data_IF_550781400296
#
_entry.id   IF_550781400296
#
_cell.length_a   1.000
_cell.length_b   1.000
_cell.length_c   1.000
_cell.angle_alpha   90.00
_cell.angle_beta   90.00
_cell.angle_gamma   90.00
#
_symmetry.space_group_name_H-M   'P 1'
#
loop_
_entity.id
_entity.type
_entity.pdbx_description
1 polymer ?
#
# COMPACT_ATOMS: atom_id res chain seq x y z
N UNK A 1 3.44 19.76 17.05
CA UNK A 1 2.59 19.59 17.74
C UNK A 1 1.11 18.97 17.21
N UNK A 2 0.18 17.57 17.24
CA UNK A 2 -0.80 17.70 16.82
C UNK A 2 -2.08 17.85 17.41
N UNK A 3 -2.01 18.17 18.80
CA UNK A 3 -2.91 18.15 19.64
C UNK A 3 -3.90 16.89 20.46
N UNK A 4 -3.01 15.94 19.64
CA UNK A 4 -3.87 14.99 19.65
C UNK A 4 -2.45 13.70 20.66
N UNK A 5 -3.05 13.19 22.09
CA UNK A 5 -1.93 12.28 22.84
C UNK A 5 -1.59 11.36 22.10
N UNK A 6 -0.51 11.20 22.31
CA UNK A 6 0.63 10.22 21.54
C UNK A 6 0.42 9.99 20.09
N UNK A 7 0.33 11.02 19.37
CA UNK A 7 0.35 11.44 17.80
C UNK A 7 1.71 12.06 17.53
N UNK A 8 2.41 11.88 17.08
CA UNK A 8 3.81 12.74 16.39
C UNK A 8 3.37 13.05 14.78
N UNK A 9 3.46 14.20 14.03
CA UNK A 9 3.59 14.11 13.02
C UNK A 9 4.66 15.03 12.19
N UNK A 10 5.59 14.42 10.92
CA UNK A 10 7.13 14.61 10.74
C UNK A 10 6.31 15.11 9.13
N UNK A 11 6.70 15.79 8.74
CA UNK A 11 5.92 16.53 7.66
C UNK A 11 7.45 16.64 6.06
N UNK A 12 7.12 15.34 5.20
CA UNK A 12 7.96 15.14 4.52
C UNK A 12 8.18 16.16 3.51
N UNK A 13 6.96 17.09 3.43
CA UNK A 13 6.58 18.26 2.31
C UNK A 13 7.68 19.17 2.61
N UNK A 14 8.28 19.95 2.16
CA UNK A 14 9.22 21.05 1.86
C UNK A 14 8.22 21.82 0.91
N UNK A 15 7.94 23.01 1.08
CA UNK A 15 7.56 24.01 0.21
C UNK A 15 8.34 24.69 -1.02
N UNK A 16 9.90 23.64 -0.89
CA UNK A 16 10.38 23.74 -2.23
C UNK A 16 10.37 23.05 -3.31
N UNK A 17 9.84 23.90 -4.29
CA UNK A 17 9.52 23.28 -5.89
C UNK A 17 10.86 22.18 -6.17
N UNK A 18 10.35 20.97 -6.79
CA UNK A 18 11.47 19.93 -6.85
C UNK A 18 11.33 18.87 -5.53
N UNK A 19 10.92 19.23 -4.00
CA UNK A 19 11.08 18.55 -2.96
C UNK A 19 10.53 17.11 -3.16
N UNK A 20 9.84 17.07 -3.83
CA UNK A 20 9.26 15.40 -4.45
C UNK A 20 9.89 14.69 -5.51
N UNK A 21 11.02 14.98 -5.99
CA UNK A 21 12.16 14.44 -6.72
C UNK A 21 13.46 14.26 -5.75
N UNK A 22 13.64 13.55 -4.34
CA UNK A 22 13.90 12.67 -3.87
C UNK A 22 14.97 11.40 -4.66
N UNK A 23 16.57 12.17 -4.17
CA UNK A 23 17.46 11.22 -4.92
C UNK A 23 17.56 9.64 -4.34
N UNK A 24 18.43 8.91 -4.56
CA UNK A 24 17.99 7.44 -4.16
C UNK A 24 19.42 7.44 -2.94
N UNK A 25 19.80 8.41 -2.90
CA UNK A 25 20.52 8.74 -1.62
C UNK A 25 20.25 9.13 -0.12
N UNK A 26 19.46 10.04 -0.87
CA UNK A 26 18.32 10.52 0.51
C UNK A 26 17.19 9.63 0.64
N UNK A 27 17.07 8.98 0.05
CA UNK A 27 16.02 7.66 0.12
C UNK A 27 16.23 7.19 1.38
N UNK A 28 17.77 6.50 1.08
CA UNK A 28 17.97 5.49 1.77
C UNK A 28 18.51 6.67 3.52
N UNK A 29 19.06 7.44 3.59
CA UNK A 29 19.00 8.42 5.04
C UNK A 29 17.60 8.24 5.40
N UNK A 30 16.87 8.78 4.66
CA UNK A 30 15.32 9.01 5.34
C UNK A 30 14.81 7.55 6.48
N UNK A 31 14.77 6.54 5.05
CA UNK A 31 14.55 5.14 5.67
C UNK A 31 15.80 4.74 6.74
N UNK A 32 17.25 4.97 7.04
CA UNK A 32 17.74 4.86 8.40
C UNK A 32 17.37 6.17 9.40
N UNK A 33 16.83 7.25 9.10
CA UNK A 33 16.04 7.85 10.11
C UNK A 33 14.93 7.25 10.43
N UNK A 34 14.23 6.94 9.75
CA UNK A 34 12.74 6.36 10.46
C UNK A 34 12.71 5.19 11.16
N UNK A 35 13.78 4.72 11.06
CA UNK A 35 13.91 3.26 11.96
C UNK A 35 14.76 3.26 13.03
N UNK A 36 15.17 4.72 13.75
CA UNK A 36 15.83 5.19 14.63
C UNK A 36 14.59 5.85 15.39
N UNK A 37 13.36 6.20 15.01
CA UNK A 37 12.13 7.09 15.58
C UNK A 37 11.60 5.77 17.02
N UNK A 38 11.48 6.25 18.20
CA UNK A 38 11.11 5.66 19.33
C UNK A 38 9.53 5.64 19.03
N UNK A 39 8.89 4.80 18.64
CA UNK A 39 7.34 4.87 18.17
C UNK A 39 6.96 3.25 18.24
N UNK A 40 5.30 2.89 18.86
CA UNK A 40 4.80 1.71 18.53
C UNK A 40 4.55 1.37 17.40
N UNK A 41 4.43 2.53 16.43
CA UNK A 41 3.44 2.23 15.68
C UNK A 41 4.29 3.85 14.43
N UNK A 42 4.37 3.61 12.92
CA UNK A 42 5.05 4.47 12.09
C UNK A 42 4.12 4.32 11.10
N UNK A 43 3.23 5.49 10.82
CA UNK A 43 2.64 5.62 9.45
C UNK A 43 3.18 6.22 8.55
N UNK A 44 3.51 5.44 7.27
CA UNK A 44 4.06 6.52 5.82
C UNK A 44 2.37 7.06 5.27
N UNK A 45 2.21 7.84 5.64
CA UNK A 45 1.39 8.69 4.27
C UNK A 45 2.10 8.68 2.86
N UNK A 46 1.70 7.88 2.05
CA UNK A 46 2.57 7.86 0.63
C UNK A 46 1.62 8.69 -0.08
N UNK A 47 2.49 9.57 -0.85
CA UNK A 47 1.29 10.40 -2.37
C UNK A 47 1.16 9.56 -3.06
N UNK A 48 0.17 9.72 -4.03
CA UNK A 48 -0.46 8.88 -4.91
C UNK A 48 1.14 8.97 -6.14
N UNK A 49 0.96 7.58 -6.98
CA UNK A 49 1.39 7.23 -8.10
C UNK A 49 2.47 6.21 -8.16
N UNK A 50 3.00 5.66 -9.18
CA UNK A 50 4.15 4.35 -9.19
C UNK A 50 5.57 5.03 -9.93
N UNK A 51 6.09 6.08 -9.05
CA UNK A 51 7.27 6.43 -8.74
C UNK A 51 8.03 5.78 -8.11
N UNK A 52 9.20 5.46 -8.23
CA UNK A 52 9.92 4.91 -7.43
C UNK A 52 10.41 5.48 -5.93
N UNK A 53 10.21 6.55 -5.43
CA UNK A 53 10.35 6.69 -4.41
C UNK A 53 9.29 6.31 -3.74
N UNK A 54 7.53 6.81 -4.25
CA UNK A 54 7.02 5.83 -3.60
C UNK A 54 7.22 4.44 -3.33
N UNK A 55 7.12 3.73 -4.47
CA UNK A 55 7.36 2.16 -4.11
C UNK A 55 8.26 2.09 -3.16
N UNK A 56 9.30 2.45 -3.16
CA UNK A 56 10.85 2.33 -2.25
C UNK A 56 10.01 2.32 -1.01
N UNK A 57 9.22 3.54 -0.61
CA UNK A 57 8.81 3.88 0.48
C UNK A 57 7.42 2.97 1.10
N UNK A 58 7.13 2.12 0.28
CA UNK A 58 6.06 1.47 0.59
C UNK A 58 6.32 -0.12 0.47
N UNK A 59 8.03 -0.24 -0.12
CA UNK A 59 8.53 -1.72 -0.25
C UNK A 59 8.96 -2.09 1.50
N UNK A 60 9.22 -0.78 1.97
CA UNK A 60 10.31 -1.03 3.48
C UNK A 60 9.42 -1.25 4.57
N UNK A 61 8.10 -0.96 4.57
CA UNK A 61 6.92 -1.13 5.32
C UNK A 61 6.78 -2.74 5.94
N UNK A 62 6.48 -3.22 6.96
CA UNK A 62 5.65 -4.02 7.52
C UNK A 62 4.61 -4.74 6.92
N UNK A 63 3.66 -3.45 7.03
CA UNK A 63 2.48 -3.77 6.44
C UNK A 63 2.05 -2.97 5.58
N UNK A 64 2.50 -3.33 3.94
CA UNK A 64 1.53 -2.35 3.06
C UNK A 64 0.63 -2.33 2.93
N UNK A 65 -0.35 -1.09 2.91
CA UNK A 65 -1.66 -1.22 2.88
C UNK A 65 -2.23 -0.53 1.45
N UNK A 66 -2.53 -0.75 0.55
CA UNK A 66 -3.11 -0.43 -0.72
C UNK A 66 -4.47 0.14 -0.39
N UNK A 67 -5.08 1.37 -1.17
CA UNK A 67 -6.45 2.04 -1.18
C UNK A 67 -6.57 2.07 -2.39
N UNK A 68 -7.85 1.63 -2.87
CA UNK A 68 -9.09 1.73 -3.75
C UNK A 68 -10.37 2.07 -3.66
N UNK A 69 -10.54 2.60 -4.80
CA UNK A 69 -12.09 3.06 -4.82
C UNK A 69 -13.23 2.35 -5.80
N UNK A 70 -14.21 2.23 -6.02
CA UNK A 70 -15.08 1.27 -6.56
C UNK A 70 -14.91 1.56 -7.64
N UNK A 71 -14.00 2.75 -8.34
CA UNK A 71 -14.26 3.41 -9.83
C UNK A 71 -13.19 2.24 -10.56
N UNK A 72 -13.71 1.89 -11.77
CA UNK A 72 -12.56 0.59 -12.78
C UNK A 72 -11.49 1.23 -12.72
N UNK A 73 -11.10 2.74 -13.05
CA UNK A 73 -9.57 3.53 -13.37
C UNK A 73 -9.26 3.47 -12.23
N UNK A 74 -9.77 3.41 -10.92
CA UNK A 74 -8.83 3.39 -9.58
C UNK A 74 -8.24 1.98 -9.33
N UNK A 75 -9.22 0.54 -9.95
CA UNK A 75 -8.77 -0.63 -9.46
C UNK A 75 -7.98 -1.04 -10.27
N UNK A 76 -7.74 -0.42 -11.98
CA UNK A 76 -6.69 -0.40 -12.30
C UNK A 76 -5.48 -0.09 -12.42
N UNK A 77 -5.25 1.43 -11.55
CA UNK A 77 -4.40 1.87 -11.01
C UNK A 77 -3.81 1.46 -9.75
N UNK A 78 -4.50 0.50 -8.74
CA UNK A 78 -4.37 -0.24 -7.99
C UNK A 78 -3.57 -1.36 -8.32
N UNK A 79 -4.21 -2.49 -9.05
CA UNK A 79 -3.24 -3.46 -9.49
C UNK A 79 -1.92 -2.80 -10.29
N UNK A 80 -2.14 -1.98 -11.22
CA UNK A 80 -0.59 -1.46 -11.50
C UNK A 80 0.15 -0.76 -10.70
N UNK A 81 0.04 -0.43 -9.52
CA UNK A 81 0.49 -0.30 -8.52
C UNK A 81 1.07 -1.45 -7.21
N UNK A 82 0.21 -2.44 -7.14
CA UNK A 82 0.43 -3.67 -6.72
C UNK A 82 1.67 -4.66 -7.34
N UNK A 83 1.56 -4.60 -8.94
CA UNK A 83 2.40 -5.03 -9.66
C UNK A 83 3.61 -4.34 -9.92
N UNK A 84 3.58 -2.82 -9.61
CA UNK A 84 5.06 -2.01 -9.91
C UNK A 84 5.53 -2.28 -8.16
N UNK A 85 5.02 -2.44 -7.65
CA UNK A 85 5.78 -2.72 -6.29
C UNK A 85 5.98 -3.73 -5.76
N UNK A 86 5.74 -4.84 -6.52
CA UNK A 86 6.43 -6.54 -6.54
C UNK A 86 7.48 -6.31 -7.78
N UNK A 87 7.56 -6.28 -8.61
CA UNK A 87 8.64 -5.90 -9.43
C UNK A 87 9.84 -5.18 -9.24
N UNK A 88 9.47 -3.97 -8.17
CA UNK A 88 10.68 -3.02 -7.91
C UNK A 88 11.16 -4.25 -6.72
N UNK A 89 10.43 -4.59 -5.91
CA UNK A 89 10.91 -5.38 -5.04
C UNK A 89 11.94 -6.90 -5.74
N UNK A 90 11.35 -7.34 -6.81
CA UNK A 90 12.38 -8.57 -7.21
C UNK A 90 13.43 -8.06 -7.93
N UNK A 91 13.20 -6.59 -8.76
CA UNK A 91 14.61 -5.93 -9.45
C UNK A 91 15.49 -5.96 -8.41
N UNK A 92 15.12 -4.97 -6.93
CA UNK A 92 15.85 -5.17 -5.92
C UNK A 92 17.18 -6.05 -5.70
N UNK A 93 16.10 -7.45 -5.07
CA UNK A 93 16.45 -8.24 -4.59
C UNK A 93 17.64 -8.66 -5.44
N UNK A 94 17.59 -9.06 -6.76
CA UNK A 94 18.65 -9.48 -7.70
C UNK A 94 19.37 -8.44 -8.13
N UNK A 95 19.77 -6.93 -7.50
CA UNK A 95 20.10 -5.98 -8.01
C UNK A 95 22.26 -5.94 -8.15
N UNK A 96 22.79 -7.23 -7.10
CA UNK A 96 23.87 -7.56 -7.66
C UNK A 96 23.92 -8.61 -8.97
N UNK A 97 22.97 -9.18 -9.35
CA UNK A 97 22.98 -10.02 -10.59
C UNK A 97 22.01 -9.31 -12.20
N UNK A 98 22.97 -8.38 -12.71
CA UNK A 98 22.59 -7.38 -13.76
C UNK A 98 21.49 -7.90 -14.98
N UNK A 99 22.26 -9.27 -15.58
CA UNK A 99 21.21 -9.34 -16.46
C UNK A 99 19.90 -10.37 -15.67
N UNK A 100 19.57 -10.67 -14.79
CA UNK A 100 18.23 -11.22 -13.84
C UNK A 100 17.56 -9.49 -13.82
N UNK A 101 18.18 -8.80 -13.25
CA UNK A 101 17.81 -7.23 -13.06
C UNK A 101 17.29 -6.81 -14.34
N UNK A 102 17.98 -6.50 -15.41
CA UNK A 102 17.52 -6.36 -16.67
C UNK A 102 15.94 -7.09 -17.21
N UNK A 103 16.15 -8.11 -16.88
CA UNK A 103 15.36 -8.99 -17.70
C UNK A 103 13.80 -8.74 -16.69
N UNK A 104 14.02 -8.36 -15.14
CA UNK A 104 12.75 -7.65 -14.53
C UNK A 104 11.79 -6.79 -14.60
N UNK A 105 13.40 -5.58 -15.10
CA UNK A 105 12.97 -3.95 -15.16
C UNK A 105 12.14 -4.30 -16.86
N UNK A 106 12.57 -5.15 -18.21
CA UNK A 106 12.16 -4.92 -19.11
C UNK A 106 10.55 -6.06 -19.44
N UNK A 107 10.35 -6.90 -17.87
CA UNK A 107 9.27 -7.63 -17.62
C UNK A 107 7.77 -6.40 -17.02
N UNK A 108 8.04 -5.13 -16.79
CA UNK A 108 7.56 -4.58 -15.55
C UNK A 108 6.99 -2.90 -16.56
N UNK A 109 7.43 -2.94 -18.00
CA UNK A 109 6.75 -1.86 -18.56
C UNK A 109 5.85 -0.89 -18.42
N UNK A 110 5.75 0.74 -18.00
CA UNK A 110 4.59 1.46 -17.43
C UNK A 110 3.33 1.11 -17.83
N UNK A 111 3.04 0.76 -19.07
CA UNK A 111 2.00 1.04 -20.21
C UNK A 111 1.36 -0.23 -21.04
N UNK A 112 1.95 -1.42 -20.39
CA UNK A 112 1.76 -2.41 -20.56
C UNK A 112 0.17 -3.14 -20.41
N UNK A 113 -0.57 -4.00 -21.29
CA UNK A 113 -1.56 -4.51 -20.78
C UNK A 113 -1.46 -5.58 -19.69
N UNK A 114 -2.11 -6.06 -18.97
CA UNK A 114 -1.95 -6.88 -17.73
C UNK A 114 -1.66 -8.39 -18.01
N UNK A 115 -1.97 -8.42 -19.24
CA UNK A 115 -2.05 -9.85 -19.48
C UNK A 115 -0.56 -10.31 -20.60
N UNK A 116 0.04 -8.94 -20.67
CA UNK A 116 1.40 -8.90 -21.16
C UNK A 116 2.22 -9.35 -20.34
N UNK A 117 2.24 -8.70 -19.21
CA UNK A 117 3.48 -9.15 -18.58
C UNK A 117 2.94 -9.36 -16.80
N UNK A 118 3.04 -10.86 -16.53
CA UNK A 118 2.64 -11.77 -15.19
C UNK A 118 3.40 -12.10 -14.57
N UNK A 119 3.82 -12.31 -13.45
CA UNK A 119 4.90 -13.22 -12.97
C UNK A 119 4.90 -15.01 -13.20
N UNK A 120 3.59 -15.49 -13.46
CA UNK A 120 3.88 -16.39 -14.29
C UNK A 120 4.74 -16.46 -15.57
N UNK A 121 4.70 -15.27 -16.45
CA UNK A 121 5.69 -15.01 -17.60
C UNK A 121 7.09 -15.21 -17.31
N UNK A 122 7.10 -14.04 -16.13
CA UNK A 122 8.79 -13.99 -15.27
C UNK A 122 9.11 -15.42 -14.71
N UNK A 123 8.20 -16.00 -14.34
CA UNK A 123 8.88 -17.37 -13.50
C UNK A 123 8.86 -18.36 -14.88
N UNK A 124 8.14 -18.31 -15.59
CA UNK A 124 8.68 -19.45 -17.31
C UNK A 124 10.17 -18.95 -17.71
N UNK A 125 10.46 -17.81 -17.44
CA UNK A 125 11.71 -17.10 -17.88
C UNK A 125 12.73 -17.55 -16.97
N UNK A 126 12.59 -17.42 -15.49
CA UNK A 126 13.57 -17.88 -14.51
C UNK A 126 13.78 -19.39 -14.70
N UNK A 127 13.28 -20.29 -14.82
CA UNK A 127 13.40 -21.68 -15.18
C UNK A 127 14.38 -21.88 -16.26
N UNK A 128 14.19 -20.71 -17.46
CA UNK A 128 14.89 -20.89 -18.61
C UNK A 128 16.06 -20.73 -18.77
N UNK A 129 16.20 -19.60 -18.12
CA UNK A 129 17.38 -18.68 -17.86
C UNK A 129 18.14 -19.13 -16.66
N UNK A 130 17.37 -18.60 -15.38
CA UNK A 130 18.25 -19.06 -14.30
C UNK A 130 17.75 -19.53 -13.18
N UNK A 131 17.43 -21.11 -13.56
CA UNK A 131 16.96 -22.29 -12.50
C UNK A 131 17.29 -21.74 -10.97
N UNK A 132 18.26 -21.84 -11.10
CA UNK A 132 19.00 -21.66 -9.63
C UNK A 132 18.59 -20.58 -8.85
N UNK A 133 17.83 -19.37 -9.10
CA UNK A 133 17.65 -18.22 -8.32
C UNK A 133 15.77 -18.29 -8.58
N UNK A 134 15.60 -19.26 -9.14
CA UNK A 134 13.86 -19.96 -8.76
C UNK A 134 13.32 -19.53 -7.67
N UNK A 135 14.01 -20.12 -6.81
CA UNK A 135 13.14 -20.59 -5.45
C UNK A 135 13.02 -18.88 -4.44
N UNK A 136 14.21 -18.25 -4.54
CA UNK A 136 14.30 -16.91 -4.38
C UNK A 136 13.39 -15.93 -5.08
N UNK A 137 13.29 -15.97 -6.53
CA UNK A 137 11.93 -15.37 -6.95
C UNK A 137 10.52 -15.56 -6.32
N UNK A 138 10.05 -16.96 -5.87
CA UNK A 138 8.96 -17.66 -5.81
C UNK A 138 8.92 -17.32 -4.28
N UNK A 139 9.70 -17.41 -3.20
CA UNK A 139 9.49 -16.76 -1.68
C UNK A 139 9.93 -15.52 -1.73
N UNK A 140 9.96 -14.35 -2.67
CA UNK A 140 9.91 -12.65 -2.68
C UNK A 140 8.52 -12.58 -2.91
N UNK A 141 7.60 -13.42 -3.98
CA UNK A 141 6.26 -13.10 -4.59
C UNK A 141 5.13 -13.57 -3.53
N UNK A 142 5.87 -14.85 -2.63
CA UNK A 142 4.99 -15.50 -1.51
C UNK A 142 4.89 -14.20 -0.27
N UNK A 143 6.00 -13.77 0.18
CA UNK A 143 6.21 -13.08 0.85
C UNK A 143 5.71 -11.35 1.43
N UNK A 144 5.16 -11.51 -0.14
CA UNK A 144 4.51 -9.81 -0.66
C UNK A 144 3.11 -10.23 -0.53
N UNK A 145 2.34 -9.53 0.65
CA UNK A 145 1.34 -9.88 0.98
C UNK A 145 0.73 -8.62 1.75
N UNK A 146 0.17 -7.37 0.82
CA UNK A 146 -0.36 -6.02 0.79
C UNK A 146 -2.06 -6.31 0.85
N UNK A 147 -2.50 -5.38 1.82
CA UNK A 147 -3.77 -5.00 2.59
C UNK A 147 -4.21 -4.48 1.50
N UNK A 148 -5.57 -4.67 1.40
CA UNK A 148 -6.43 -3.96 0.18
C UNK A 148 -7.72 -3.48 1.23
N UNK A 149 -7.85 -1.75 1.14
CA UNK A 149 -8.73 -1.31 1.38
C UNK A 149 -9.83 -0.57 0.42
N UNK A 150 -10.84 -0.65 0.45
CA UNK A 150 -12.10 -0.04 -0.72
C UNK A 150 -12.46 0.96 0.16
N UNK A 151 -12.10 2.32 0.01
CA UNK A 151 -12.95 3.69 0.49
C UNK A 151 -13.69 4.22 -1.23
N UNK A 152 -14.66 5.08 0.17
CA UNK A 152 -16.19 5.52 -1.16
C UNK A 152 -17.12 4.78 -1.00
N UNK A 153 -17.29 3.29 -0.87
CA UNK A 153 -18.37 2.30 -0.76
C UNK A 153 -19.87 2.76 -1.14
N UNK A 154 -20.22 3.22 -2.00
CA UNK A 154 -21.72 3.74 -1.61
C UNK A 154 -23.22 2.29 -2.10
N UNK A 155 -22.42 1.69 -2.50
CA UNK A 155 -23.48 0.17 -2.45
C UNK A 155 -23.36 -1.13 -2.58
N UNK A 156 -24.10 -1.71 -2.50
CA UNK A 156 -24.07 -3.35 -1.92
C UNK A 156 -23.08 -4.09 -3.40
N UNK A 157 -23.07 -3.29 -4.79
CA UNK A 157 -22.33 -3.78 -5.99
C UNK A 157 -20.99 -3.40 -4.92
N UNK A 158 -20.31 -2.09 -4.87
CA UNK A 158 -18.94 -1.32 -4.96
C UNK A 158 -18.15 -2.52 -3.66
N UNK A 159 -19.21 -3.23 -2.60
CA UNK A 159 -18.90 -4.26 -2.29
C UNK A 159 -18.10 -5.58 -2.49
N UNK A 160 -18.14 -5.88 -3.80
CA UNK A 160 -17.31 -6.93 -4.42
C UNK A 160 -16.19 -6.26 -5.32
N UNK A 161 -15.54 -5.15 -5.30
CA UNK A 161 -14.77 -4.63 -5.64
C UNK A 161 -12.91 -5.19 -5.41
N UNK A 162 -13.03 -5.58 -3.85
CA UNK A 162 -12.56 -5.77 -3.08
C UNK A 162 -11.87 -7.31 -3.84
N UNK A 163 -12.77 -7.90 -3.46
CA UNK A 163 -13.15 -9.65 -3.68
C UNK A 163 -12.36 -9.79 -5.46
N UNK A 164 -13.14 -8.48 -6.13
CA UNK A 164 -12.40 -8.62 -8.12
C UNK A 164 -11.26 -8.26 -7.78
N UNK A 165 -10.74 -7.44 -7.11
CA UNK A 165 -8.98 -7.01 -7.49
C UNK A 165 -8.44 -7.93 -6.36
N UNK A 166 -8.90 -8.60 -5.43
CA UNK A 166 -7.52 -9.69 -4.70
C UNK A 166 -7.58 -11.03 -6.17
N UNK A 167 -9.38 -11.28 -7.16
CA UNK A 167 -8.73 -12.86 -7.46
C UNK A 167 -8.14 -11.79 -8.98
N UNK A 168 -8.01 -10.83 -9.02
CA UNK A 168 -6.94 -10.02 -10.49
C UNK A 168 -5.80 -10.47 -9.78
N UNK A 169 -5.21 -9.30 -8.92
CA UNK A 169 -3.85 -9.36 -8.25
C UNK A 169 -3.81 -11.06 -7.83
N UNK A 170 -4.11 -12.37 -7.47
CA UNK A 170 -3.97 -13.57 -7.74
C UNK A 170 -3.48 -14.29 -8.85
N UNK A 171 -4.64 -14.28 -9.92
CA UNK A 171 -4.73 -14.54 -11.04
C UNK A 171 -3.26 -13.91 -12.14
N UNK A 172 -3.10 -13.08 -11.98
CA UNK A 172 -1.97 -12.26 -12.48
C UNK A 172 -0.68 -12.16 -11.58
N UNK A 173 -0.77 -11.94 -10.88
CA UNK A 173 0.68 -11.86 -9.76
C UNK A 173 1.30 -12.65 -8.78
N UNK A 174 0.03 -13.67 -8.91
CA UNK A 174 0.16 -14.50 -7.70
C UNK A 174 0.51 -14.45 -6.47
N UNK A 175 0.15 -13.40 -6.35
CA UNK A 175 0.04 -12.62 -4.53
C UNK A 175 -1.35 -12.80 -3.76
N UNK A 176 -0.54 -13.30 -2.92
CA UNK A 176 -1.53 -13.39 -1.70
C UNK A 176 -1.70 -12.16 -1.41
N UNK A 177 -2.51 -11.14 -1.46
CA UNK A 177 -3.31 -9.54 -0.95
C UNK A 177 -4.56 -10.06 -0.02
N UNK A 178 -4.72 -9.48 1.16
CA UNK A 178 -5.41 -9.50 1.90
C UNK A 178 -6.38 -8.81 1.68
N UNK A 179 -7.86 -8.91 2.16
CA UNK A 179 -8.73 -7.87 2.06
C UNK A 179 -8.96 -7.40 3.50
N UNK A 180 -8.52 -6.05 3.69
CA UNK A 180 -8.67 -5.54 4.76
C UNK A 180 -9.92 -4.67 5.79
N UNK A 181 -10.84 -4.80 4.42
CA UNK A 181 -12.43 -4.18 4.61
C UNK A 181 -12.58 -2.91 3.58
N UNK A 182 -13.62 -2.37 4.00
CA UNK A 182 -13.81 -1.13 3.28
C UNK A 182 -14.30 0.46 4.23
N UNK A 183 -14.31 1.46 3.83
CA UNK A 183 -15.11 2.73 3.98
C UNK A 183 -16.16 2.90 3.23
N UNK A 184 -17.07 3.32 3.91
CA UNK A 184 -18.62 3.84 2.89
C UNK A 184 -18.14 5.20 2.72
N UNK A 185 -18.63 6.16 1.81
CA UNK A 185 -19.41 6.93 1.69
C UNK A 185 -19.90 7.66 2.64
N UNK A 186 -18.98 9.09 3.02
CA UNK A 186 -20.52 9.63 3.87
C UNK A 186 -20.05 11.28 3.93
N UNK A 187 -21.03 11.78 3.91
CA UNK A 187 -20.88 13.55 4.09
C UNK A 187 -20.54 13.72 5.27
N UNK A 188 -20.61 13.23 6.67
CA UNK A 188 -19.67 13.37 7.46
C UNK A 188 -18.51 13.22 7.57
N UNK A 189 -17.93 12.53 6.80
CA UNK A 189 -16.27 12.77 6.36
C UNK A 189 -15.82 14.12 5.52
N UNK A 190 -16.62 14.32 4.53
CA UNK A 190 -16.26 15.91 3.96
C UNK A 190 -16.83 16.77 5.02
N UNK A 191 -17.69 16.51 6.14
CA UNK A 191 -18.20 17.78 7.22
C UNK A 191 -17.01 17.99 8.03
N UNK A 192 -16.16 17.00 8.22
CA UNK A 192 -14.90 16.73 9.46
C UNK A 192 -13.57 17.51 8.93
N UNK A 193 -13.59 17.53 7.29
CA UNK A 193 -12.82 17.44 7.04
C UNK A 193 -12.31 19.43 6.83
N UNK A 194 -13.66 20.27 6.28
CA UNK A 194 -13.86 21.33 6.59
C UNK A 194 -13.85 21.91 7.54
N UNK A 195 -14.41 21.40 8.80
CA UNK A 195 -13.70 21.54 10.08
C UNK A 195 -12.40 21.38 10.78
N UNK A 196 -11.59 20.98 9.64
CA UNK A 196 -10.58 20.45 10.17
C UNK A 196 -10.21 19.76 11.64
N UNK A 197 -11.73 18.55 12.01
CA UNK A 197 -11.34 17.56 12.76
C UNK A 197 -11.46 16.21 12.27
N UNK A 198 -10.49 15.28 13.23
CA UNK A 198 -10.67 13.79 12.30
C UNK A 198 -11.90 13.67 12.74
N UNK A 199 -12.58 12.89 11.85
CA UNK A 199 -14.06 12.11 11.63
C UNK A 199 -13.99 11.14 13.03
N UNK A 200 -12.99 10.64 13.41
CA UNK A 200 -12.92 9.48 14.14
C UNK A 200 -13.13 10.02 15.39
N UNK A 201 -12.40 11.32 15.78
CA UNK A 201 -12.93 12.03 17.06
C UNK A 201 -14.36 12.96 17.26
N UNK A 202 -14.69 13.43 15.92
CA UNK A 202 -15.81 13.97 15.82
C UNK A 202 -17.44 13.19 16.02
N UNK A 203 -16.91 11.90 15.34
CA UNK A 203 -18.06 11.39 15.02
C UNK A 203 -17.88 9.61 15.33
N UNK A 204 -17.03 9.21 16.68
CA UNK A 204 -16.36 8.04 16.84
C UNK A 204 -17.61 6.75 16.35
N UNK A 205 -19.02 7.30 16.57
CA UNK A 205 -20.20 5.69 16.30
C UNK A 205 -20.28 5.77 15.02
N UNK A 206 -20.03 7.28 13.90
CA UNK A 206 -20.29 6.78 12.45
C UNK A 206 -19.79 5.52 12.06
N UNK A 207 -20.68 5.45 11.09
CA UNK A 207 -20.40 3.96 10.05
C UNK A 207 -18.94 4.15 9.25
N UNK A 208 -18.79 5.21 8.60
CA UNK A 208 -17.02 5.41 8.58
C UNK A 208 -16.60 5.02 9.67
N UNK A 209 -16.23 5.39 10.71
CA UNK A 209 -15.65 5.15 12.22
C UNK A 209 -15.41 3.80 12.32
N UNK A 210 -16.54 3.26 12.68
CA UNK A 210 -16.81 1.88 12.67
C UNK A 210 -15.64 0.91 11.65
N UNK A 211 -16.09 1.14 10.14
CA UNK A 211 -14.92 0.83 9.45
C UNK A 211 -13.60 0.82 9.65
N UNK A 212 -13.53 1.81 9.74
CA UNK A 212 -12.05 2.42 9.89
C UNK A 212 -11.28 1.60 10.79
N UNK A 213 -11.94 1.66 12.37
CA UNK A 213 -11.50 0.54 13.15
C UNK A 213 -11.67 -0.95 13.23
N UNK A 214 -12.35 -1.36 12.29
CA UNK A 214 -12.71 -2.71 11.85
C UNK A 214 -11.02 -2.95 10.98
N UNK A 215 -10.82 -1.89 9.78
CA UNK A 215 -9.76 -2.14 9.13
C UNK A 215 -8.48 -2.29 10.42
N UNK A 216 -8.31 -1.01 11.01
CA UNK A 216 -7.01 -0.79 12.07
C UNK A 216 -6.87 -2.19 13.19
N UNK A 217 -8.52 -3.23 13.40
CA UNK A 217 -8.17 -4.28 14.52
C UNK A 217 -7.69 -5.46 13.10
N UNK A 218 -7.99 -5.45 11.68
CA UNK A 218 -7.29 -6.38 10.99
C UNK A 218 -6.02 -6.33 10.90
N UNK A 219 -5.54 -4.98 10.78
CA UNK A 219 -4.15 -4.48 10.84
C UNK A 219 -3.47 -4.97 12.03
N UNK A 220 -4.34 -5.12 13.26
CA UNK A 220 -3.09 -4.85 14.67
C UNK A 220 -3.19 -6.25 14.92
N UNK A 221 -4.21 -7.25 14.98
CA UNK A 221 -4.75 -8.63 14.86
C UNK A 221 -5.28 -8.32 16.35
N UNK A 222 -5.65 -6.85 17.21
CA UNK A 222 -5.96 -6.73 18.30
C UNK A 222 -7.19 -6.42 18.33
N UNK A 223 -8.29 -6.91 19.08
CA UNK A 223 -9.03 -6.65 19.47
C UNK A 223 -9.12 -5.61 19.98
N UNK A 224 -9.58 -4.50 19.30
CA UNK A 224 -9.33 -2.88 19.63
C UNK A 224 -10.66 -2.50 20.87
N UNK A 225 -10.66 -2.96 22.09
CA UNK A 225 -11.79 -2.82 22.89
C UNK A 225 -11.25 -0.73 23.21
N UNK A 226 -12.38 -0.48 22.90
CA UNK A 226 -12.56 1.09 22.86
C UNK A 226 -13.20 1.39 23.59
N UNK A 227 -11.99 1.52 24.73
CA UNK A 227 -12.12 2.70 25.89
C UNK A 227 -13.02 3.55 26.05
N UNK A 228 -14.17 3.49 26.36
CA UNK A 228 -15.63 4.49 26.54
C UNK A 228 -14.58 5.43 27.55
N UNK A 229 -14.51 6.77 26.74
CA UNK A 229 -14.12 7.75 27.53
C UNK A 229 -15.11 8.01 28.93
N UNK A 230 -15.18 7.88 30.14
CA UNK A 230 -16.46 8.45 30.69
C UNK A 230 -15.41 9.76 30.83
N UNK A 231 -17.06 10.65 30.62
CA UNK A 231 -17.05 11.70 30.84
C UNK A 231 -16.62 12.56 31.98
N UNK A 232 -15.86 13.52 32.12
CA UNK A 232 -15.41 14.35 32.38
C UNK A 232 -15.70 15.77 31.80
#
# INVERSE_FOLDING_TARGET
>A
DTGISNLKFVSGAGDNPGSANINSDKIGSIISFIKTLEADTILLDLGPGTNYNVIDFFNISTQNVVLTTPEMTSVMKTFSFIRSALFRRISLAFQDTPEIQKMVDHSNPTNADIETYTTGLLRDRFVEEFPDHLEQLNNIIKDFTPGLVVNRVRSKKDLMTGDNLLKLVKKFLEVEATYLGYIIESDRVRDSVDEMIPFLIKDPQSKPSENLQQIIGALTNTDLQFVKRDGR
#
